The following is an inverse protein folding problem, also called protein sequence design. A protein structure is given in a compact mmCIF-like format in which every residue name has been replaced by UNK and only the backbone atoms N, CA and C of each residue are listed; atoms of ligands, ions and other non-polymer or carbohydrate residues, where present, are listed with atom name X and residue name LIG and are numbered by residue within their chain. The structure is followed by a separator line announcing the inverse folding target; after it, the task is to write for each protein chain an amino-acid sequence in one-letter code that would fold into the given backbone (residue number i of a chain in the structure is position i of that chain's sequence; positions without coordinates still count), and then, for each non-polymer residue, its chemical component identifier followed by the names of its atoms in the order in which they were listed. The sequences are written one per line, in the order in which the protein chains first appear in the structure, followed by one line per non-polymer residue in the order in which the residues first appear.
data_IF_585254173821
#
_entry.id   IF_585254173821
#
_cell.length_a   1.000
_cell.length_b   1.000
_cell.length_c   1.000
_cell.angle_alpha   90.00
_cell.angle_beta   90.00
_cell.angle_gamma   90.00
#
_symmetry.space_group_name_H-M   'P 1'
#
loop_
_entity.id
_entity.type
_entity.pdbx_description
1 polymer ?
#
# COMPACT_ATOMS: atom_id res chain seq x y z
N UNK A 1 4.89 21.49 0.47
CA UNK A 1 4.36 19.79 -0.41
C UNK A 1 5.25 19.15 0.37
N UNK A 2 4.48 18.06 1.51
CA UNK A 2 5.88 17.12 1.54
C UNK A 2 5.82 16.16 0.60
N UNK A 3 7.38 16.01 -0.25
CA UNK A 3 8.02 15.08 -1.39
C UNK A 3 7.48 13.84 -0.42
N UNK A 4 6.65 13.17 -0.75
CA UNK A 4 6.93 11.57 -0.05
C UNK A 4 7.37 11.06 -0.88
N UNK A 5 9.08 10.56 0.10
CA UNK A 5 9.99 9.79 -0.31
C UNK A 5 10.33 8.89 -0.64
N UNK A 6 9.40 8.04 -1.13
CA UNK A 6 8.85 6.36 -1.36
C UNK A 6 9.69 5.73 -2.72
N UNK A 7 10.21 4.97 -2.62
CA UNK A 7 11.11 4.43 -3.42
C UNK A 7 10.28 3.83 -4.89
N UNK A 8 10.57 4.25 -5.98
CA UNK A 8 10.00 2.64 -6.87
C UNK A 8 10.12 1.55 -6.71
N UNK A 9 9.29 0.37 -6.56
CA UNK A 9 9.01 -0.98 -6.82
C UNK A 9 8.69 -1.70 -7.72
N UNK A 10 9.90 -2.67 -8.39
CA UNK A 10 9.45 -2.72 -9.61
C UNK A 10 9.46 -4.64 -9.34
N UNK A 11 8.77 -5.22 -10.62
CA UNK A 11 8.53 -6.84 -10.85
C UNK A 11 8.66 -7.22 -9.09
N UNK A 12 7.66 -7.07 -8.21
CA UNK A 12 7.68 -7.90 -6.81
C UNK A 12 6.11 -8.79 -7.52
N UNK A 13 5.62 -9.66 -6.89
CA UNK A 13 4.45 -10.60 -6.67
C UNK A 13 3.80 -10.41 -5.22
N UNK A 14 2.74 -10.65 -5.13
CA UNK A 14 2.64 -10.73 -3.25
C UNK A 14 2.85 -11.99 -2.97
N UNK A 15 3.36 -12.78 -1.92
CA UNK A 15 3.36 -13.85 -1.43
C UNK A 15 1.45 -14.18 -0.53
N UNK A 16 1.59 -15.10 -0.42
CA UNK A 16 0.76 -15.75 0.51
C UNK A 16 0.11 -14.96 1.54
N UNK A 17 1.36 -14.26 2.35
CA UNK A 17 1.51 -13.53 3.33
C UNK A 17 0.68 -11.92 3.00
N UNK A 18 1.60 -11.21 2.02
CA UNK A 18 1.15 -9.46 1.74
C UNK A 18 -0.79 -10.11 1.20
N UNK A 19 -0.57 -10.99 0.63
CA UNK A 19 -1.74 -11.20 0.09
C UNK A 19 -3.34 -11.16 0.84
N UNK A 20 -2.88 -11.47 2.11
CA UNK A 20 -3.52 -11.84 3.50
C UNK A 20 -3.22 -10.13 4.14
N UNK A 21 -2.30 -9.71 3.68
CA UNK A 21 -2.38 -8.06 4.32
C UNK A 21 -3.02 -7.08 3.56
N UNK A 22 -2.81 -7.15 2.25
CA UNK A 22 -3.53 -6.38 1.16
C UNK A 22 -4.94 -6.57 2.14
N UNK A 23 -5.90 -7.79 1.82
CA UNK A 23 -7.18 -7.88 2.27
C UNK A 23 -7.38 -7.56 3.48
N UNK A 24 -6.45 -7.72 4.23
CA UNK A 24 -7.59 -7.04 5.75
C UNK A 24 -7.07 -5.11 5.37
N UNK A 25 -5.89 -4.44 5.30
CA UNK A 25 -6.06 -3.31 4.45
C UNK A 25 -7.37 -3.09 3.43
N UNK A 26 -7.41 -3.99 2.57
CA UNK A 26 -8.51 -3.61 1.74
C UNK A 26 -9.93 -3.70 2.92
N UNK A 27 -10.33 -4.24 3.62
CA UNK A 27 -11.50 -4.28 4.57
C UNK A 27 -11.36 -2.97 4.89
N UNK A 28 -10.48 -2.66 5.87
CA UNK A 28 -10.44 -1.45 6.70
C UNK A 28 -10.26 -0.07 5.55
N UNK A 29 -10.46 -0.31 4.47
CA UNK A 29 -10.34 0.88 3.28
C UNK A 29 -12.11 0.81 2.96
N UNK A 30 -12.54 -0.05 2.93
CA UNK A 30 -13.63 -0.35 2.86
C UNK A 30 -14.69 0.63 3.95
N UNK A 31 -14.25 -0.43 5.03
CA UNK A 31 -14.96 0.15 6.37
C UNK A 31 -15.08 2.11 6.38
N UNK A 32 -13.99 2.38 6.42
CA UNK A 32 -13.70 3.51 6.49
C UNK A 32 -14.26 4.71 5.41
N UNK A 33 -14.90 3.52 4.04
CA UNK A 33 -15.57 4.25 3.15
C UNK A 33 -14.58 5.20 2.16
N UNK A 34 -13.06 4.85 2.23
CA UNK A 34 -12.31 5.61 1.70
C UNK A 34 -11.61 5.12 0.22
N UNK A 35 -11.90 3.96 -0.28
CA UNK A 35 -11.47 3.10 -1.76
C UNK A 35 -11.59 4.43 -3.15
N UNK A 36 -12.84 4.88 -2.49
CA UNK A 36 -12.99 5.79 -3.93
C UNK A 36 -11.95 7.09 -3.60
N UNK A 37 -10.94 7.81 -3.22
CA UNK A 37 -10.05 8.35 -3.21
C UNK A 37 -8.38 7.50 -3.50
N UNK A 38 -9.16 6.11 -3.65
CA UNK A 38 -7.82 5.37 -4.42
C UNK A 38 -7.68 5.21 -6.28
N UNK A 39 -8.50 5.89 -6.67
CA UNK A 39 -8.82 5.77 -8.13
C UNK A 39 -8.37 6.63 -8.95
N UNK A 40 -7.16 7.21 -7.97
CA UNK A 40 -6.04 8.64 -8.53
C UNK A 40 -4.78 7.45 -8.54
N UNK A 41 -4.69 6.89 -7.73
CA UNK A 41 -3.61 5.87 -7.11
C UNK A 41 -3.20 4.77 -7.99
N UNK A 42 -3.52 4.93 -9.05
CA UNK A 42 -2.97 4.20 -10.13
C UNK A 42 -2.89 2.20 -10.14
N UNK A 43 -1.57 2.17 -9.26
CA UNK A 43 -1.79 0.96 -8.84
C UNK A 43 -1.91 0.07 -7.74
N UNK A 44 -2.53 1.26 -6.80
CA UNK A 44 -2.68 0.83 -5.25
C UNK A 44 -4.12 0.91 -5.56
N UNK A 45 -4.87 1.50 -6.65
CA UNK A 45 -5.99 1.04 -6.76
C UNK A 45 -6.72 -0.21 -6.97
N UNK A 46 -5.45 -0.73 -8.08
CA UNK A 46 -5.69 -2.85 -8.73
C UNK A 46 -5.32 -3.13 -7.33
N UNK A 47 -4.59 -3.03 -6.66
CA UNK A 47 -3.67 -3.35 -5.38
C UNK A 47 -5.22 -3.93 -4.39
N UNK A 48 -5.55 -2.78 -3.85
CA UNK A 48 -6.24 -2.67 -2.90
C UNK A 48 -8.20 -2.63 -3.24
N UNK A 49 -8.85 -2.68 -4.33
CA UNK A 49 -9.50 -2.82 -5.30
C UNK A 49 -9.85 -3.90 -5.71
N UNK A 50 -8.97 -4.93 -6.29
CA UNK A 50 -9.01 -6.31 -7.33
C UNK A 50 -8.28 -7.39 -6.93
N UNK A 51 -8.41 -7.14 -5.51
CA UNK A 51 -7.79 -8.71 -4.85
C UNK A 51 -7.54 -10.36 -5.04
N UNK A 52 -8.21 -10.36 -6.14
CA UNK A 52 -7.90 -11.95 -6.71
C UNK A 52 -7.02 -11.98 -7.91
N UNK A 53 -7.11 -11.29 -8.98
CA UNK A 53 -6.86 -11.56 -10.06
C UNK A 53 -5.00 -10.70 -10.33
N UNK A 54 -4.84 -9.85 -9.26
CA UNK A 54 -3.54 -9.32 -9.04
C UNK A 54 -2.47 -10.05 -8.43
N UNK A 55 -2.57 -10.87 -7.87
CA UNK A 55 -1.50 -12.09 -6.96
C UNK A 55 -0.44 -12.13 -7.55
N UNK A 56 -0.82 -13.22 -8.59
CA UNK A 56 -0.73 -13.51 -9.99
C UNK A 56 0.71 -12.81 -10.75
N UNK A 57 0.12 -11.62 -10.91
CA UNK A 57 0.88 -10.61 -11.94
C UNK A 57 1.68 -10.04 -11.36
N UNK A 58 2.77 -9.87 -12.02
CA UNK A 58 4.20 -8.64 -11.84
C UNK A 58 3.41 -7.12 -11.32
N UNK A 59 3.83 -7.05 -10.55
CA UNK A 59 3.41 -5.22 -10.08
C UNK A 59 4.25 -4.53 -10.16
N UNK A 60 4.44 -3.39 -10.64
CA UNK A 60 5.20 -2.54 -10.71
C UNK A 60 4.57 -1.15 -9.67
N UNK A 61 5.02 -0.47 -9.15
CA UNK A 61 5.08 0.57 -8.19
C UNK A 61 5.90 2.04 -8.71
N UNK A 62 5.16 2.88 -9.38
CA UNK A 62 5.76 3.84 -9.98
C UNK A 62 5.95 5.27 -8.93
N UNK A 63 6.75 6.26 -9.02
CA UNK A 63 7.02 7.35 -8.19
C UNK A 63 5.22 7.96 -8.40
N UNK A 64 4.74 8.48 -9.20
CA UNK A 64 3.47 8.33 -9.72
C UNK A 64 2.25 7.89 -8.69
N UNK A 65 2.15 6.74 -9.14
CA UNK A 65 1.43 5.74 -7.66
C UNK A 65 1.65 5.96 -6.45
N UNK A 66 2.74 6.26 -5.96
CA UNK A 66 3.23 6.60 -4.37
C UNK A 66 2.57 8.67 -4.06
N UNK A 67 2.52 8.79 -5.59
CA UNK A 67 2.70 10.27 -5.00
C UNK A 67 0.67 10.11 -5.04
N UNK A 68 -0.45 9.69 -5.81
CA UNK A 68 -1.64 9.51 -5.83
C UNK A 68 -1.83 8.64 -4.52
N UNK A 69 -0.72 8.12 -3.83
CA UNK A 69 -1.47 7.31 -2.50
C UNK A 69 -1.20 8.39 -1.43
N UNK A 70 -0.56 9.56 -1.68
CA UNK A 70 0.06 9.97 -1.18
C UNK A 70 -1.11 11.23 -0.81
N UNK A 71 -1.61 11.77 -1.79
CA UNK A 71 -2.76 12.52 -2.04
C UNK A 71 -4.27 11.99 -1.24
N UNK A 72 -4.29 10.32 -1.57
CA UNK A 72 -5.14 10.05 -1.28
C UNK A 72 -5.11 9.69 0.26
N UNK A 73 -4.36 8.95 0.95
CA UNK A 73 -4.25 9.22 2.17
C UNK A 73 -3.95 10.74 3.00
N UNK A 74 -3.95 11.46 2.59
CA UNK A 74 -4.16 13.12 2.71
C UNK A 74 -5.21 13.45 3.41
N UNK A 75 -6.72 12.53 2.98
CA UNK A 75 -8.08 12.58 3.27
C UNK A 75 -8.00 11.00 4.71
N UNK A 76 -6.92 10.45 4.44
CA UNK A 76 -7.43 9.49 5.76
C UNK A 76 -7.16 9.67 7.24
N UNK A 77 -7.99 9.28 8.10
CA UNK A 77 -7.84 9.50 9.10
C UNK A 77 -6.37 9.14 9.85
N UNK A 78 -5.79 10.01 10.62
CA UNK A 78 -4.52 9.34 11.40
C UNK A 78 -4.73 7.63 11.68
N UNK A 79 -5.83 7.46 13.10
CA UNK A 79 -5.91 6.23 13.11
C UNK A 79 -5.32 4.97 12.17
N UNK A 80 -6.29 5.52 10.93
CA UNK A 80 -6.72 4.63 9.78
C UNK A 80 -5.08 4.45 9.09
N UNK A 81 -4.18 5.43 8.74
CA UNK A 81 -2.58 5.46 8.17
C UNK A 81 -1.91 4.60 9.25
N UNK A 82 -1.88 4.76 10.60
CA UNK A 82 -0.95 4.50 11.40
C UNK A 82 -1.29 2.62 11.20
N UNK A 83 -2.78 2.34 11.41
CA UNK A 83 -3.04 1.20 11.28
C UNK A 83 -2.70 0.36 10.09
N UNK A 84 -2.17 0.49 8.96
CA UNK A 84 -2.22 0.01 7.92
C UNK A 84 -1.02 0.31 8.01
N UNK A 85 -0.33 1.16 8.02
CA UNK A 85 1.21 1.64 8.20
C UNK A 85 2.07 0.04 9.18
N UNK A 86 1.76 0.03 10.32
CA UNK A 86 2.11 -0.89 11.04
C UNK A 86 2.05 -2.21 10.81
N UNK A 87 0.74 -2.39 10.09
CA UNK A 87 0.42 -3.47 9.34
C UNK A 87 1.43 -3.83 8.26
N UNK A 88 1.50 -2.84 7.33
CA UNK A 88 3.12 -2.99 6.43
C UNK A 88 4.20 -3.46 7.21
N UNK A 89 4.47 -2.76 8.16
CA UNK A 89 5.74 -2.75 9.01
C UNK A 89 5.45 -4.41 9.59
N UNK A 90 4.82 -5.62 9.73
CA UNK A 90 4.52 -6.45 10.06
C UNK A 90 4.75 -7.33 9.02
N UNK A 91 4.30 -7.15 7.91
CA UNK A 91 4.42 -7.51 6.62
C UNK A 91 5.69 -7.45 5.81
N UNK A 92 6.16 -6.94 6.19
CA UNK A 92 7.64 -6.43 5.63
C UNK A 92 8.66 -7.82 6.75
N UNK A 93 8.41 -7.88 7.75
CA UNK A 93 9.24 -8.72 8.43
C UNK A 93 8.80 -9.95 8.24
N UNK A 94 7.69 -10.48 7.49
CA UNK A 94 7.14 -11.69 6.93
C UNK A 94 7.35 -11.97 5.71
N UNK A 95 7.58 -10.89 4.67
CA UNK A 95 8.06 -11.06 2.92
C UNK A 95 9.70 -10.93 3.24
N UNK A 96 10.06 -11.17 1.74
CA UNK A 96 11.25 -11.52 1.25
C UNK A 96 11.23 -10.83 -0.18
N UNK A 97 12.67 -10.03 -0.47
CA UNK A 97 12.93 -9.66 -1.60
C UNK A 97 11.58 -8.30 -2.27
N UNK A 98 11.62 -8.10 -3.19
CA UNK A 98 11.43 -6.87 -3.78
C UNK A 98 9.61 -6.20 -2.65
N UNK A 99 9.00 -7.73 -2.28
CA UNK A 99 7.56 -7.68 -1.60
C UNK A 99 8.14 -7.03 -0.62
N UNK A 100 8.83 -7.81 0.43
CA UNK A 100 9.31 -6.79 1.65
C UNK A 100 10.00 -5.41 1.48
N UNK A 101 10.18 -4.66 0.54
CA UNK A 101 10.71 -3.38 0.28
C UNK A 101 9.29 -2.47 -0.18
N UNK A 102 8.13 -3.15 -1.02
CA UNK A 102 7.12 -2.72 -0.74
C UNK A 102 6.32 -2.53 0.17
N UNK A 103 5.93 -3.16 1.20
CA UNK A 103 5.77 -3.44 2.85
C UNK A 103 6.41 -1.79 3.20
N UNK A 104 8.03 -1.61 3.52
CA UNK A 104 8.53 -1.17 4.18
C UNK A 104 8.50 0.17 3.63
N UNK A 105 8.58 0.21 2.13
CA UNK A 105 8.19 2.06 1.77
C UNK A 105 6.37 2.29 1.94
N UNK A 106 5.35 1.71 1.54
CA UNK A 106 4.06 1.63 2.32
C UNK A 106 3.80 2.05 3.88
N UNK A 107 5.05 1.37 4.51
CA UNK A 107 4.53 2.06 6.19
C UNK A 107 5.32 3.19 6.16
N UNK A 108 5.95 3.46 5.89
CA UNK A 108 6.75 4.74 5.38
C UNK A 108 6.17 5.94 5.03
N UNK A 109 5.93 5.87 4.07
CA UNK A 109 4.61 6.53 3.20
C UNK A 109 3.23 6.95 3.77
N UNK A 110 3.15 6.17 4.61
CA UNK A 110 1.69 6.28 5.08
C UNK A 110 1.75 6.85 6.96
N UNK A 111 2.93 6.60 7.54
CA UNK A 111 3.38 7.05 8.46
C UNK A 111 4.90 7.39 8.73
N UNK A 112 5.51 8.79 8.50
CA UNK A 112 7.12 9.04 8.66
C UNK A 112 7.71 8.75 9.65
N UNK A 113 7.34 8.45 10.54
CA UNK A 113 7.41 8.03 11.62
C UNK A 113 7.72 6.43 12.31
N UNK A 114 7.95 5.86 11.41
CA UNK A 114 8.07 4.61 11.50
C UNK A 114 9.62 4.40 10.78
#
# INVERSE_FOLDING_TARGET
MATINCKPVNNFRFSTQGAAAVKDIQRKLDDGKIISGLMMAGTFHLIFTKTSATWHVGLNITSADWEGLAKAAGDWPTTLRSMIARQAAETTILTSGQESIFWEELSKCLNPYY
#
